data_IF_270161107725
#
_entry.id   IF_270161107725
#
_cell.length_a   1.000
_cell.length_b   1.000
_cell.length_c   1.000
_cell.angle_alpha   90.00
_cell.angle_beta   90.00
_cell.angle_gamma   90.00
#
_symmetry.space_group_name_H-M   'P 1'
#
loop_
_entity.id
_entity.type
_entity.pdbx_description
1 polymer ?
#
# COMPACT_ATOMS: atom_id res chain seq x y z
N UNK A 1 46.90 29.31 -40.99
CA UNK A 1 45.74 30.09 -41.47
C UNK A 1 44.52 29.12 -40.51
N UNK A 2 43.40 29.90 -40.14
CA UNK A 2 42.07 29.15 -39.85
C UNK A 2 41.18 29.63 -40.97
N UNK A 3 40.49 28.64 -41.36
CA UNK A 3 39.24 29.14 -41.99
C UNK A 3 38.05 29.11 -41.17
N UNK A 4 37.25 30.11 -41.21
CA UNK A 4 36.12 30.44 -40.56
C UNK A 4 35.51 30.27 -41.68
N UNK A 5 33.90 29.00 -41.58
CA UNK A 5 32.72 28.78 -42.29
C UNK A 5 31.66 29.84 -41.53
N UNK A 6 31.51 30.79 -41.87
CA UNK A 6 29.65 31.52 -41.52
C UNK A 6 28.34 30.78 -42.63
N UNK A 7 27.44 30.11 -42.20
CA UNK A 7 26.71 30.24 -42.91
C UNK A 7 25.07 30.17 -42.11
N UNK A 8 24.21 30.82 -41.97
CA UNK A 8 23.25 31.76 -42.41
C UNK A 8 22.24 31.42 -41.93
N UNK A 9 21.73 31.97 -40.98
CA UNK A 9 20.21 32.15 -40.28
C UNK A 9 19.44 32.02 -41.53
N UNK A 10 18.04 30.82 -41.41
CA UNK A 10 16.73 31.09 -41.60
C UNK A 10 15.75 31.33 -40.67
N UNK A 11 15.19 32.69 -40.60
CA UNK A 11 14.10 32.60 -39.49
C UNK A 11 12.98 32.10 -40.52
N UNK A 12 12.14 31.61 -39.60
CA UNK A 12 10.42 30.94 -40.40
C UNK A 12 9.58 30.81 -39.04
N UNK A 13 9.16 32.47 -39.58
CA UNK A 13 7.38 32.38 -38.96
C UNK A 13 6.69 31.46 -39.33
N UNK A 14 6.27 30.81 -37.60
CA UNK A 14 5.33 29.71 -37.77
C UNK A 14 4.26 29.93 -36.57
N UNK A 15 3.11 30.93 -36.64
CA UNK A 15 2.20 30.57 -36.46
C UNK A 15 1.47 30.05 -35.24
N UNK A 16 1.01 31.28 -34.10
CA UNK A 16 0.04 30.40 -33.09
C UNK A 16 -1.16 29.11 -33.23
N UNK A 17 -0.87 28.15 -33.15
CA UNK A 17 -2.22 27.44 -33.19
C UNK A 17 -2.53 26.35 -31.45
N UNK A 18 -3.87 27.30 -31.16
CA UNK A 18 -4.64 26.85 -29.72
C UNK A 18 -4.68 25.53 -29.95
N UNK A 19 -4.91 25.01 -28.33
CA UNK A 19 -5.23 24.28 -27.59
C UNK A 19 -6.28 23.40 -27.99
N UNK A 20 -6.89 22.19 -27.85
CA UNK A 20 -7.56 21.27 -27.33
C UNK A 20 -7.51 20.32 -25.88
N UNK A 21 -8.08 19.76 -25.06
CA UNK A 21 -7.79 19.48 -23.98
C UNK A 21 -7.74 17.87 -23.92
N UNK A 22 -6.90 17.71 -22.78
CA UNK A 22 -6.31 15.95 -22.50
C UNK A 22 -7.76 15.53 -22.77
N UNK A 23 -8.05 14.22 -23.49
CA UNK A 23 -8.86 13.07 -23.36
C UNK A 23 -7.72 12.06 -23.38
N UNK A 24 -7.22 11.49 -22.66
CA UNK A 24 -6.55 10.24 -22.56
C UNK A 24 -7.65 9.33 -22.09
N UNK A 25 -8.63 8.56 -22.77
CA UNK A 25 -9.55 7.62 -21.77
C UNK A 25 -8.37 5.93 -21.76
N UNK A 26 -8.34 6.06 -20.12
CA UNK A 26 -7.81 5.14 -19.78
C UNK A 26 -9.18 4.49 -19.65
N UNK A 27 -8.81 2.91 -20.40
CA UNK A 27 -9.61 1.85 -20.27
C UNK A 27 -8.69 0.91 -18.94
N UNK A 28 -8.86 1.21 -18.06
CA UNK A 28 -8.95 0.46 -16.46
C UNK A 28 -9.95 -0.71 -16.65
N UNK A 29 -9.37 -1.82 -16.91
CA UNK A 29 -10.85 -2.91 -16.94
C UNK A 29 -11.02 -3.05 -15.00
N UNK A 30 -12.47 -2.78 -15.06
CA UNK A 30 -12.69 -2.80 -13.59
C UNK A 30 -13.57 -4.17 -13.62
N UNK A 31 -12.93 -4.95 -12.07
CA UNK A 31 -13.68 -6.22 -12.11
C UNK A 31 -14.68 -5.87 -11.04
N UNK A 32 -16.16 -5.85 -12.06
CA UNK A 32 -17.25 -5.32 -11.29
C UNK A 32 -17.39 -6.00 -9.82
N UNK A 33 -16.95 -6.04 -8.90
CA UNK A 33 -17.24 -6.48 -7.42
C UNK A 33 -18.28 -5.21 -6.90
N UNK A 34 -19.39 -6.20 -5.90
CA UNK A 34 -20.40 -4.99 -5.39
C UNK A 34 -20.03 -3.37 -5.11
N UNK A 35 -20.33 -2.68 -5.49
CA UNK A 35 -20.47 -1.21 -4.97
C UNK A 35 -21.71 -1.17 -4.26
N UNK A 36 -21.33 -1.86 -2.09
CA UNK A 36 -22.62 -1.86 -1.72
C UNK A 36 -21.77 -0.98 -0.66
N UNK A 37 -22.01 0.29 -0.52
CA UNK A 37 -21.75 1.23 0.21
C UNK A 37 -22.39 1.53 1.51
N UNK A 38 -22.75 0.40 2.12
CA UNK A 38 -23.87 0.58 3.22
C UNK A 38 -23.32 -0.62 4.08
N UNK A 39 -22.36 -0.97 5.08
CA UNK A 39 -21.29 -1.20 5.91
C UNK A 39 -21.65 -0.17 6.62
N UNK A 40 -22.56 -0.92 8.02
CA UNK A 40 -22.46 0.37 9.05
C UNK A 40 -21.19 0.32 9.66
N UNK A 41 -20.85 1.85 9.42
CA UNK A 41 -19.37 2.48 9.62
C UNK A 41 -18.97 2.38 10.71
N UNK A 42 -19.58 1.95 11.89
CA UNK A 42 -19.66 1.99 13.48
C UNK A 42 -18.60 0.51 13.95
N UNK A 43 -18.34 -0.14 13.25
CA UNK A 43 -17.92 -1.95 13.97
C UNK A 43 -16.74 -2.08 12.98
N UNK A 44 -16.30 -1.63 12.07
CA UNK A 44 -15.42 -1.70 11.12
C UNK A 44 -14.32 -1.25 10.83
N UNK A 45 -12.64 -1.00 11.00
CA UNK A 45 -11.77 -0.43 10.83
C UNK A 45 -10.95 -0.69 9.73
N UNK A 46 -9.94 -0.16 8.83
CA UNK A 46 -9.45 -0.22 7.91
C UNK A 46 -7.82 -0.67 8.53
N UNK A 47 -7.24 -1.85 7.42
CA UNK A 47 -6.03 -1.50 8.28
C UNK A 47 -5.02 -2.30 6.85
N UNK A 48 -3.90 -2.09 6.82
CA UNK A 48 -2.50 -2.40 5.99
C UNK A 48 -1.79 -3.18 6.72
N UNK A 49 -1.21 -4.47 6.70
CA UNK A 49 0.15 -5.14 7.01
C UNK A 49 1.22 -4.96 5.12
N UNK A 50 2.56 -4.98 6.07
CA UNK A 50 3.30 -4.93 4.64
C UNK A 50 4.74 -5.66 5.40
N UNK A 51 5.59 -6.51 4.39
CA UNK A 51 6.26 -7.34 4.46
C UNK A 51 7.64 -7.64 3.22
N UNK A 52 9.02 -7.33 3.73
CA UNK A 52 9.98 -7.45 2.96
C UNK A 52 10.07 -9.01 3.14
N UNK A 53 10.73 -9.50 2.24
CA UNK A 53 11.59 -10.88 2.09
C UNK A 53 12.64 -10.42 2.79
N UNK A 54 13.49 -9.52 3.34
CA UNK A 54 14.81 -9.37 3.80
C UNK A 54 14.53 -9.49 5.03
N UNK A 55 13.62 -9.07 5.95
CA UNK A 55 12.73 -9.24 7.32
C UNK A 55 12.07 -8.14 7.57
N UNK A 56 12.00 -6.96 6.98
CA UNK A 56 11.45 -5.44 7.27
C UNK A 56 10.13 -5.73 7.31
N UNK A 57 9.14 -5.66 8.01
CA UNK A 57 7.96 -5.46 8.44
C UNK A 57 7.08 -3.96 8.73
N UNK A 58 5.89 -4.17 8.23
CA UNK A 58 5.65 -2.93 9.02
C UNK A 58 3.75 -2.85 8.78
N UNK A 59 2.89 -3.11 9.99
CA UNK A 59 1.69 -2.76 10.35
C UNK A 59 0.49 -1.26 10.47
N UNK A 60 -0.03 -1.25 10.27
CA UNK A 60 -1.07 -0.03 10.42
C UNK A 60 -2.65 -0.52 10.65
N UNK A 61 -3.52 0.21 11.54
CA UNK A 61 -4.68 0.18 11.59
C UNK A 61 -5.41 1.13 12.05
N UNK A 62 -4.91 2.15 11.97
CA UNK A 62 -5.33 3.54 12.97
C UNK A 62 -5.92 4.99 11.80
N UNK A 63 -5.79 4.50 10.40
CA UNK A 63 -6.16 5.17 9.16
C UNK A 63 -7.21 5.35 9.10
N UNK A 64 -7.79 6.62 7.99
CA UNK A 64 -9.45 6.67 7.77
C UNK A 64 -9.88 5.41 6.61
N UNK A 65 -8.67 5.24 5.64
CA UNK A 65 -8.82 4.42 4.95
C UNK A 65 -7.99 3.55 4.66
N UNK A 66 -8.37 2.68 3.75
CA UNK A 66 -6.83 1.08 2.97
C UNK A 66 -5.98 1.96 3.02
N UNK A 67 -6.19 2.60 1.27
CA UNK A 67 -4.98 3.55 0.71
C UNK A 67 -3.80 4.28 1.52
N UNK A 68 -4.96 4.85 3.09
CA UNK A 68 -3.84 5.77 3.29
C UNK A 68 -2.88 4.40 4.54
N UNK A 69 -4.13 3.65 4.78
CA UNK A 69 -2.72 2.66 5.65
C UNK A 69 -2.31 2.01 4.73
N UNK A 70 -2.18 1.59 3.85
CA UNK A 70 -1.32 0.88 2.78
C UNK A 70 -0.23 1.86 2.40
N UNK A 71 -0.18 3.13 1.87
CA UNK A 71 0.65 4.01 1.62
C UNK A 71 1.67 4.40 2.96
N UNK A 72 1.13 4.37 4.02
CA UNK A 72 1.93 4.72 5.90
C UNK A 72 3.00 3.56 5.72
N UNK A 73 2.11 1.62 5.56
CA UNK A 73 3.21 1.21 5.57
C UNK A 73 3.93 0.51 4.84
N UNK A 74 4.07 0.79 3.31
CA UNK A 74 4.66 0.65 2.19
C UNK A 74 5.68 1.37 2.33
N UNK A 75 5.76 2.93 2.79
CA UNK A 75 6.57 4.08 2.68
C UNK A 75 7.52 3.87 4.23
N UNK A 76 7.01 3.05 5.68
CA UNK A 76 7.32 2.27 6.33
C UNK A 76 8.51 1.46 6.02
N UNK A 77 8.35 0.38 5.32
CA UNK A 77 9.46 -0.45 4.68
C UNK A 77 10.21 -0.36 3.93
N UNK A 78 9.97 0.57 2.77
CA UNK A 78 10.67 1.60 1.85
C UNK A 78 11.80 2.56 2.43
N UNK A 79 11.28 3.03 3.79
CA UNK A 79 12.15 4.00 4.58
C UNK A 79 13.20 2.92 5.33
N UNK A 80 12.84 2.04 5.65
CA UNK A 80 14.16 0.67 6.09
C UNK A 80 14.95 0.29 4.79
N UNK A 81 15.01 0.91 3.82
CA UNK A 81 15.79 0.72 2.75
C UNK A 81 15.59 -1.11 1.93
N UNK A 82 13.99 -1.47 2.33
CA UNK A 82 13.99 -2.62 1.89
C UNK A 82 12.81 -2.85 0.74
N UNK A 83 12.50 -3.45 -0.14
CA UNK A 83 11.74 -3.86 -0.69
C UNK A 83 10.45 -4.47 -0.26
N UNK A 84 9.25 -4.07 -0.78
CA UNK A 84 7.84 -4.42 -0.44
C UNK A 84 7.80 -5.75 -1.37
N UNK A 85 7.50 -6.92 -0.85
CA UNK A 85 7.44 -8.09 -1.59
C UNK A 85 5.80 -8.68 -0.72
N UNK A 86 5.59 -8.47 -0.19
CA UNK A 86 4.28 -9.12 0.19
C UNK A 86 3.34 -8.21 1.41
N UNK A 87 2.06 -7.42 1.18
CA UNK A 87 1.08 -6.83 0.44
C UNK A 87 -0.24 -7.13 1.71
N UNK A 88 -0.78 -7.12 2.70
CA UNK A 88 -2.48 -7.64 2.98
C UNK A 88 -3.16 -6.35 3.29
N UNK A 89 -4.31 -6.43 2.65
CA UNK A 89 -5.11 -5.03 3.20
C UNK A 89 -6.67 -5.26 3.64
N UNK A 90 -7.36 -4.80 4.70
CA UNK A 90 -8.73 -5.46 4.72
C UNK A 90 -9.38 -4.48 5.90
N UNK A 91 -10.61 -4.92 6.44
CA UNK A 91 -11.01 -4.30 7.84
C UNK A 91 -10.83 -5.63 8.81
N UNK A 92 -10.61 -5.26 10.00
CA UNK A 92 -11.23 -5.88 11.12
C UNK A 92 -12.14 -5.54 12.49
N UNK A 93 -13.00 -6.13 12.85
CA UNK A 93 -13.58 -5.88 13.92
C UNK A 93 -13.11 -4.60 15.24
N UNK A 94 -13.79 -3.43 15.07
CA UNK A 94 -13.35 -2.46 16.21
C UNK A 94 -13.52 -2.67 17.33
N UNK A 95 -14.62 -3.10 17.70
CA UNK A 95 -15.33 -3.38 18.82
C UNK A 95 -16.06 -4.74 18.79
N UNK A 96 -15.00 -6.10 18.89
CA UNK A 96 -15.37 -7.52 18.56
C UNK A 96 -14.05 -8.23 18.47
N UNK A 97 -14.69 -9.67 18.28
CA UNK A 97 -13.01 -10.55 18.37
C UNK A 97 -12.32 -10.72 17.17
N UNK A 98 -11.27 -10.61 16.97
CA UNK A 98 -10.73 -11.14 15.77
C UNK A 98 -9.73 -12.37 15.47
N UNK A 99 -9.95 -12.91 14.81
CA UNK A 99 -9.17 -14.01 14.35
C UNK A 99 -8.24 -13.75 12.61
N UNK A 100 -7.19 -13.86 13.22
CA UNK A 100 -5.88 -13.62 12.02
C UNK A 100 -5.17 -14.71 12.21
N UNK A 101 -4.53 -15.16 10.96
CA UNK A 101 -3.34 -15.43 10.59
C UNK A 101 -2.07 -14.83 10.30
N UNK A 102 -1.04 -14.39 11.36
CA UNK A 102 0.15 -14.06 11.23
C UNK A 102 0.88 -15.26 10.08
N UNK A 103 1.78 -14.81 9.22
CA UNK A 103 2.63 -15.34 8.04
C UNK A 103 3.32 -14.30 8.13
N UNK A 104 4.91 -15.43 8.42
CA UNK A 104 6.31 -14.49 8.81
C UNK A 104 6.89 -15.53 7.91
N UNK A 105 8.44 -15.21 7.41
CA UNK A 105 9.12 -15.91 6.54
C UNK A 105 9.61 -17.01 7.27
N UNK A 106 9.44 -17.10 8.46
CA UNK A 106 10.00 -18.18 9.25
C UNK A 106 8.80 -19.25 9.26
N UNK A 107 7.29 -18.79 9.14
CA UNK A 107 6.30 -19.88 9.50
C UNK A 107 4.93 -18.70 9.42
N UNK A 108 3.75 -19.77 10.44
CA UNK A 108 2.63 -19.36 10.26
C UNK A 108 2.17 -19.62 11.78
N UNK A 109 1.23 -18.23 12.61
CA UNK A 109 0.86 -19.02 13.50
C UNK A 109 -0.58 -18.05 13.19
N UNK A 110 -1.55 -18.47 14.52
CA UNK A 110 -2.99 -18.14 14.43
C UNK A 110 -2.76 -17.24 15.76
N UNK A 111 -3.29 -15.76 15.27
CA UNK A 111 -3.48 -14.65 16.38
C UNK A 111 -4.97 -14.42 17.01
N UNK A 112 -5.31 -14.33 18.09
CA UNK A 112 -6.69 -13.71 18.59
C UNK A 112 -6.42 -12.68 19.37
N UNK A 113 -7.65 -11.23 18.85
CA UNK A 113 -7.41 -10.08 20.07
C UNK A 113 -8.52 -9.81 19.53
N UNK A 114 -9.30 -8.70 20.40
CA UNK A 114 -10.43 -7.55 20.40
C UNK A 114 -9.79 -6.15 20.23
N UNK A 115 -10.82 -5.93 19.06
CA UNK A 115 -10.49 -4.61 18.34
C UNK A 115 -9.35 -4.69 17.70
N UNK A 116 -8.34 -3.79 17.84
CA UNK A 116 -7.21 -3.39 17.26
C UNK A 116 -5.48 -4.93 18.24
N UNK A 117 -6.54 -4.90 19.24
CA UNK A 117 -5.43 -5.38 20.20
C UNK A 117 -4.65 -7.00 19.43
N UNK A 118 -5.75 -7.31 17.94
CA UNK A 118 -5.25 -8.58 17.39
C UNK A 118 -3.90 -8.25 16.46
N UNK A 119 -3.45 -6.97 16.24
CA UNK A 119 -2.27 -6.32 16.04
C UNK A 119 -0.77 -6.55 17.16
N UNK A 120 -1.26 -5.85 17.93
CA UNK A 120 -0.21 -5.72 18.96
C UNK A 120 0.19 -7.23 19.36
N UNK A 121 -1.17 -8.42 19.20
CA UNK A 121 -0.91 -9.97 19.72
C UNK A 121 -0.06 -10.43 18.71
N UNK A 122 0.27 -10.22 17.51
CA UNK A 122 0.70 -10.68 16.36
C UNK A 122 2.20 -9.92 16.01
N UNK A 123 2.09 -8.67 16.48
CA UNK A 123 3.50 -8.21 16.77
C UNK A 123 4.44 -8.54 17.89
N UNK A 124 3.71 -8.83 18.93
CA UNK A 124 4.30 -9.47 20.00
C UNK A 124 4.96 -10.85 19.86
N UNK A 125 3.94 -11.71 19.09
CA UNK A 125 4.00 -12.76 19.05
C UNK A 125 5.32 -12.83 17.96
N UNK A 126 5.94 -12.09 17.09
CA UNK A 126 6.64 -11.93 16.10
C UNK A 126 7.87 -11.77 16.65
N UNK A 127 8.12 -10.86 17.71
CA UNK A 127 8.81 -10.47 18.42
C UNK A 127 9.34 -11.70 19.22
N UNK A 128 8.44 -12.17 20.26
CA UNK A 128 8.76 -13.38 21.30
C UNK A 128 9.12 -14.54 20.15
N UNK A 129 9.07 -14.96 19.12
CA UNK A 129 9.40 -15.48 18.03
C UNK A 129 10.50 -15.57 17.36
N UNK A 130 11.22 -13.69 17.75
CA UNK A 130 12.46 -13.53 16.77
C UNK A 130 12.16 -13.66 15.12
N UNK A 131 10.32 -13.14 14.78
CA UNK A 131 10.10 -14.06 13.47
C UNK A 131 10.57 -12.54 12.78
N UNK A 132 10.44 -12.55 11.42
CA UNK A 132 10.60 -11.17 10.62
C UNK A 132 9.68 -11.73 9.40
N UNK A 133 9.60 -10.40 8.65
CA UNK A 133 8.77 -10.42 7.01
C UNK A 133 7.51 -10.68 7.45
N UNK A 134 7.10 -10.35 8.29
CA UNK A 134 5.29 -10.39 8.81
C UNK A 134 4.17 -10.03 8.55
N UNK A 135 3.38 -10.67 7.89
CA UNK A 135 2.04 -10.36 7.04
C UNK A 135 1.27 -10.81 8.24
N UNK A 136 0.06 -10.15 8.54
CA UNK A 136 -1.22 -10.35 9.48
C UNK A 136 -2.49 -10.03 8.94
N UNK A 137 -3.25 -11.32 8.65
CA UNK A 137 -4.32 -11.44 7.68
C UNK A 137 -5.26 -11.59 8.62
N UNK A 138 -6.60 -10.95 9.17
CA UNK A 138 -7.58 -11.37 9.64
C UNK A 138 -8.71 -12.38 8.87
N UNK A 139 -9.18 -13.44 9.18
CA UNK A 139 -9.94 -14.60 8.84
C UNK A 139 -11.35 -14.81 9.51
N UNK A 140 -12.28 -13.81 9.60
CA UNK A 140 -13.17 -13.92 10.57
C UNK A 140 -14.50 -13.02 10.59
#
# INVERSE_FOLDING_TARGET
MRVKSFVSSALLLGVVALSPAINIKEVSARPEGPSSLTANPSSKKPYCTVASNQGGFWWTWTQSTINQSCKTARSKVKGMGQNVNRVWKSYYKANGLNKAKLSCNQGKKKVIGSGSSVFENGINMASKLKWNGCILRITN
#
